data_IF_483430069823
#
_entry.id   IF_483430069823
#
_cell.length_a   1.000
_cell.length_b   1.000
_cell.length_c   1.000
_cell.angle_alpha   90.00
_cell.angle_beta   90.00
_cell.angle_gamma   90.00
#
_symmetry.space_group_name_H-M   'P 1'
#
loop_
_entity.id
_entity.type
_entity.pdbx_description
1 polymer ?
#
# COMPACT_ATOMS: atom_id res chain seq x y z
N UNK A 1 31.00 8.67 35.77
CA UNK A 1 31.60 7.19 36.20
C UNK A 1 30.03 6.40 35.80
N UNK A 2 30.48 5.56 34.62
CA UNK A 2 28.95 4.94 34.47
C UNK A 2 27.72 4.45 35.09
N UNK A 3 26.61 4.67 34.77
CA UNK A 3 25.74 3.78 34.60
C UNK A 3 24.88 3.69 33.64
N UNK A 4 25.01 2.37 32.93
CA UNK A 4 24.50 2.53 31.96
C UNK A 4 23.99 1.43 32.11
N UNK A 5 22.24 1.25 31.17
CA UNK A 5 21.96 -0.19 31.46
C UNK A 5 20.88 -1.02 32.26
N UNK A 6 19.50 -0.20 32.19
CA UNK A 6 18.37 -1.18 31.84
C UNK A 6 17.51 -0.21 31.78
N UNK A 7 17.42 0.14 30.43
CA UNK A 7 15.98 0.60 29.68
C UNK A 7 15.62 -0.49 29.24
N UNK A 8 14.57 -1.17 30.14
CA UNK A 8 13.64 -2.39 29.56
C UNK A 8 13.70 -2.41 28.36
N UNK A 9 14.38 -2.93 27.43
CA UNK A 9 14.06 -3.38 25.65
C UNK A 9 13.42 -4.23 26.04
N UNK A 10 11.81 -3.99 26.47
CA UNK A 10 10.73 -5.70 26.23
C UNK A 10 10.80 -5.43 24.53
N UNK A 11 11.83 -6.22 24.21
CA UNK A 11 12.02 -7.12 22.87
C UNK A 11 10.81 -7.41 22.93
N UNK A 12 9.02 -7.30 22.27
CA UNK A 12 8.45 -8.00 21.89
C UNK A 12 8.74 -9.34 21.17
N UNK A 13 9.38 -10.70 21.45
CA UNK A 13 9.26 -11.79 21.15
C UNK A 13 8.15 -12.13 20.35
N UNK A 14 8.14 -11.50 18.93
CA UNK A 14 7.06 -11.91 18.06
C UNK A 14 7.46 -13.19 17.54
N UNK A 15 6.33 -14.42 17.43
CA UNK A 15 6.56 -15.94 16.50
C UNK A 15 5.19 -15.44 15.65
N UNK A 16 5.78 -15.75 14.47
CA UNK A 16 5.34 -16.04 13.36
C UNK A 16 4.46 -17.47 13.01
N UNK A 17 3.11 -17.65 12.89
CA UNK A 17 2.41 -19.13 13.08
C UNK A 17 2.46 -19.24 11.73
N UNK A 18 2.42 -18.63 10.81
CA UNK A 18 2.31 -18.54 9.16
C UNK A 18 2.26 -19.78 8.70
N UNK A 19 3.18 -20.52 8.53
CA UNK A 19 3.58 -21.54 8.50
C UNK A 19 2.98 -22.73 8.55
N UNK A 20 3.14 -22.84 10.25
CA UNK A 20 2.23 -23.78 11.11
C UNK A 20 0.39 -23.32 10.24
N UNK A 21 0.18 -22.43 10.16
CA UNK A 21 -1.42 -22.02 9.72
C UNK A 21 -1.32 -22.83 8.28
N UNK A 22 -0.21 -22.52 7.75
CA UNK A 22 -0.68 -22.65 5.52
C UNK A 22 -0.21 -24.75 6.12
N UNK A 23 0.31 -25.18 6.67
CA UNK A 23 0.54 -26.23 6.91
C UNK A 23 -0.39 -27.08 6.98
N UNK A 24 -0.99 -26.49 8.43
CA UNK A 24 -2.91 -27.06 9.03
C UNK A 24 -3.48 -26.40 7.90
N UNK A 25 -3.74 -25.37 6.98
CA UNK A 25 -5.15 -25.43 5.81
C UNK A 25 -4.82 -26.33 4.85
N UNK A 26 -3.52 -26.79 4.29
CA UNK A 26 -3.22 -27.70 2.98
C UNK A 26 -3.54 -29.00 3.94
N UNK A 27 -3.67 -29.68 4.84
CA UNK A 27 -3.57 -30.77 5.67
C UNK A 27 -4.80 -31.31 5.42
N UNK A 28 -5.66 -30.25 6.21
CA UNK A 28 -7.10 -30.16 6.76
C UNK A 28 -8.18 -29.92 5.45
N UNK A 29 -7.55 -29.64 4.30
CA UNK A 29 -8.37 -29.80 2.88
C UNK A 29 -7.79 -31.52 2.44
N UNK A 30 -7.00 -31.80 2.64
CA UNK A 30 -6.17 -33.03 1.82
C UNK A 30 -7.49 -34.04 3.10
N UNK A 31 -7.22 -34.30 4.16
CA UNK A 31 -8.48 -35.04 5.24
C UNK A 31 -9.27 -34.86 4.77
N UNK A 32 -9.97 -33.55 4.49
CA UNK A 32 -11.87 -34.05 4.25
C UNK A 32 -11.64 -34.49 3.11
N UNK A 33 -11.05 -34.82 1.33
CA UNK A 33 -11.39 -35.30 0.34
C UNK A 33 -10.91 -37.12 0.57
N UNK A 34 -10.58 -37.15 2.12
CA UNK A 34 -10.09 -38.73 2.14
C UNK A 34 -11.17 -39.42 2.79
N UNK A 35 -11.84 -38.53 4.25
CA UNK A 35 -12.82 -39.36 5.10
C UNK A 35 -14.03 -38.91 4.16
N UNK A 36 -13.99 -38.40 3.07
CA UNK A 36 -15.40 -38.27 2.03
C UNK A 36 -15.82 -39.44 1.28
N UNK A 37 -14.70 -40.17 1.52
CA UNK A 37 -14.72 -41.38 0.44
C UNK A 37 -14.87 -42.65 1.84
N UNK A 38 -14.37 -42.76 2.52
CA UNK A 38 -15.23 -43.79 4.38
C UNK A 38 -16.69 -43.97 4.57
N UNK A 39 -16.95 -42.19 4.06
CA UNK A 39 -18.25 -42.06 4.58
C UNK A 39 -19.72 -43.16 3.65
N UNK A 40 -19.05 -43.22 2.10
CA UNK A 40 -20.02 -43.97 1.38
C UNK A 40 -20.07 -45.65 1.56
N UNK A 41 -19.10 -45.69 2.61
CA UNK A 41 -19.14 -47.49 2.53
C UNK A 41 -19.61 -47.97 3.90
N UNK A 42 -21.32 -47.30 4.32
CA UNK A 42 -21.93 -48.62 5.40
C UNK A 42 -23.51 -48.22 4.84
N UNK A 43 -23.43 -49.11 3.84
CA UNK A 43 -25.04 -49.62 4.32
C UNK A 43 -25.47 -50.32 3.02
N UNK A 44 -25.48 -51.56 2.49
CA UNK A 44 -26.27 -52.40 1.99
C UNK A 44 -25.38 -54.13 2.36
N UNK A 45 -26.48 -54.68 2.73
CA UNK A 45 -26.33 -56.00 2.82
C UNK A 45 -26.18 -56.76 1.22
N UNK A 46 -25.20 -58.15 1.38
CA UNK A 46 -25.19 -59.04 0.35
C UNK A 46 -25.07 -58.87 -1.14
N UNK A 47 -23.94 -59.11 -1.78
CA UNK A 47 -23.62 -59.75 -3.05
C UNK A 47 -22.38 -59.90 -3.36
N UNK A 48 -22.06 -61.33 -3.53
CA UNK A 48 -20.77 -61.54 -3.70
C UNK A 48 -20.48 -61.43 -5.72
N UNK A 49 -19.89 -60.62 -5.90
CA UNK A 49 -18.87 -60.51 -7.23
C UNK A 49 -17.59 -59.64 -7.29
N UNK A 50 -16.61 -59.85 -7.76
CA UNK A 50 -15.37 -59.45 -8.35
C UNK A 50 -15.54 -57.56 -8.89
N UNK A 51 -15.08 -56.78 -8.00
CA UNK A 51 -15.25 -55.66 -8.90
C UNK A 51 -13.66 -54.74 -8.32
N UNK A 52 -12.71 -54.85 -9.10
CA UNK A 52 -11.42 -54.13 -9.11
C UNK A 52 -11.22 -52.90 -9.52
N UNK A 53 -12.53 -52.60 -10.03
CA UNK A 53 -12.65 -50.89 -10.69
C UNK A 53 -12.88 -49.44 -9.89
N UNK A 54 -13.08 -49.91 -8.81
CA UNK A 54 -13.69 -48.65 -7.65
C UNK A 54 -12.62 -47.84 -7.66
N UNK A 55 -11.66 -48.92 -6.98
CA UNK A 55 -10.45 -47.56 -6.04
C UNK A 55 -9.73 -46.31 -7.25
N UNK A 56 -9.61 -47.03 -8.45
CA UNK A 56 -8.95 -46.14 -9.45
C UNK A 56 -10.50 -44.88 -10.24
N UNK A 57 -11.04 -45.30 -10.06
CA UNK A 57 -12.42 -44.33 -10.71
C UNK A 57 -12.32 -43.00 -9.20
N UNK A 58 -12.63 -43.69 -8.20
CA UNK A 58 -12.21 -42.96 -6.81
C UNK A 58 -11.29 -41.95 -6.94
N UNK A 59 -9.92 -42.83 -7.38
CA UNK A 59 -8.74 -41.69 -7.14
C UNK A 59 -8.78 -40.19 -8.30
N UNK A 60 -9.78 -40.79 -9.27
CA UNK A 60 -9.62 -39.53 -10.86
C UNK A 60 -10.67 -38.94 -10.18
N UNK A 61 -11.85 -39.50 -9.27
CA UNK A 61 -12.95 -38.69 -8.52
C UNK A 61 -12.46 -37.51 -7.72
N UNK A 62 -11.46 -38.05 -6.49
CA UNK A 62 -11.02 -37.35 -5.51
C UNK A 62 -9.85 -36.19 -6.20
N UNK A 63 -9.42 -36.54 -7.09
CA UNK A 63 -7.94 -35.44 -7.83
C UNK A 63 -9.51 -34.28 -8.79
N UNK A 64 -10.79 -34.67 -8.89
CA UNK A 64 -11.48 -33.77 -9.72
C UNK A 64 -12.30 -32.99 -8.66
N UNK A 65 -12.40 -33.60 -7.43
CA UNK A 65 -13.31 -33.40 -6.23
C UNK A 65 -11.80 -31.73 -5.82
N UNK A 66 -10.64 -31.93 -5.70
CA UNK A 66 -9.94 -30.96 -5.58
C UNK A 66 -9.99 -29.73 -6.49
N UNK A 67 -9.92 -30.17 -7.71
CA UNK A 67 -10.22 -28.94 -8.83
C UNK A 67 -11.48 -28.78 -8.49
N UNK A 68 -12.59 -29.39 -7.70
CA UNK A 68 -14.08 -28.50 -7.64
C UNK A 68 -13.63 -27.99 -6.28
N UNK A 69 -13.20 -27.91 -5.43
CA UNK A 69 -12.84 -27.30 -4.63
C UNK A 69 -11.92 -26.09 -4.18
N UNK A 70 -10.96 -26.29 -5.47
CA UNK A 70 -10.43 -25.13 -5.60
C UNK A 70 -10.93 -24.20 -6.63
N UNK A 71 -12.61 -24.61 -6.90
CA UNK A 71 -13.26 -23.78 -7.65
C UNK A 71 -14.80 -23.67 -6.63
N UNK A 72 -14.81 -23.82 -5.64
CA UNK A 72 -15.70 -23.35 -4.72
C UNK A 72 -15.25 -22.53 -4.15
N UNK A 73 -15.57 -21.43 -4.42
CA UNK A 73 -15.58 -20.25 -3.12
C UNK A 73 -14.56 -19.26 -2.95
N UNK A 74 -13.58 -19.33 -3.84
CA UNK A 74 -13.25 -18.01 -4.41
C UNK A 74 -14.26 -17.27 -5.30
N UNK A 75 -15.25 -17.10 -4.66
CA UNK A 75 -15.97 -15.80 -5.16
C UNK A 75 -15.41 -14.79 -4.35
N UNK A 76 -14.25 -14.24 -4.92
CA UNK A 76 -13.82 -12.94 -5.09
C UNK A 76 -15.29 -12.46 -5.80
N UNK A 77 -15.95 -12.00 -4.66
CA UNK A 77 -16.66 -10.93 -4.92
C UNK A 77 -15.35 -9.61 -5.79
N UNK A 78 -15.23 -9.72 -7.05
CA UNK A 78 -14.44 -8.17 -7.71
C UNK A 78 -14.60 -7.12 -6.96
N UNK A 79 -13.44 -7.18 -5.88
CA UNK A 79 -13.91 -6.14 -5.08
C UNK A 79 -13.14 -4.95 -6.11
N UNK A 80 -13.32 -4.76 -6.99
CA UNK A 80 -12.82 -3.58 -7.74
C UNK A 80 -12.35 -2.55 -6.40
N UNK A 81 -11.15 -2.41 -6.69
CA UNK A 81 -10.41 -1.13 -5.64
C UNK A 81 -11.47 0.17 -5.77
N UNK A 82 -11.72 0.65 -4.97
CA UNK A 82 -12.63 2.54 -4.76
C UNK A 82 -11.89 3.00 -6.03
N UNK A 83 -13.14 3.63 -6.37
CA UNK A 83 -13.08 4.42 -7.79
C UNK A 83 -12.24 5.56 -7.71
N UNK A 84 -11.67 6.20 -6.24
CA UNK A 84 -10.91 7.28 -5.65
C UNK A 84 -9.16 6.20 -5.79
N UNK A 85 -9.24 5.21 -5.77
CA UNK A 85 -7.80 4.55 -6.00
C UNK A 85 -6.80 5.12 -6.67
N UNK A 86 -7.50 5.56 -7.87
CA UNK A 86 -6.15 6.37 -8.97
C UNK A 86 -6.31 7.09 -8.85
N UNK A 87 -6.99 7.97 -8.28
CA UNK A 87 -6.62 10.03 -8.01
C UNK A 87 -5.60 9.76 -6.29
N UNK A 88 -5.77 8.55 -5.65
CA UNK A 88 -4.68 8.28 -4.38
C UNK A 88 -3.05 7.80 -5.24
N UNK A 89 -3.37 6.93 -5.95
CA UNK A 89 -2.35 6.83 -6.80
C UNK A 89 -1.05 7.76 -7.75
N UNK A 90 -1.84 8.91 -8.06
CA UNK A 90 -1.98 10.24 -8.81
C UNK A 90 -1.71 10.92 -7.69
N UNK A 91 -2.36 11.40 -6.69
CA UNK A 91 -1.56 12.69 -5.59
C UNK A 91 -0.65 11.65 -4.82
N UNK A 92 -0.15 10.88 -4.56
CA UNK A 92 0.99 9.85 -4.10
C UNK A 92 2.32 10.10 -5.30
N UNK A 93 2.05 10.39 -6.43
CA UNK A 93 3.31 9.97 -7.63
C UNK A 93 3.67 11.64 -7.75
N UNK A 94 2.59 12.98 -7.57
CA UNK A 94 2.54 14.59 -7.32
C UNK A 94 3.10 14.79 -6.21
N UNK A 95 3.67 14.12 -4.87
CA UNK A 95 3.80 14.11 -3.99
C UNK A 95 5.43 13.97 -3.96
N UNK A 96 5.60 12.63 -4.31
CA UNK A 96 6.89 11.93 -4.53
C UNK A 96 7.80 12.87 -5.54
N UNK A 97 6.52 13.34 -6.47
CA UNK A 97 7.50 14.41 -7.70
C UNK A 97 8.03 15.99 -7.16
N UNK A 98 6.85 16.34 -6.29
CA UNK A 98 7.32 17.39 -5.43
C UNK A 98 8.47 17.48 -4.13
N UNK A 99 8.25 16.03 -3.93
CA UNK A 99 9.70 16.16 -2.99
C UNK A 99 11.20 16.11 -3.60
N UNK A 100 11.42 15.97 -4.91
CA UNK A 100 12.36 15.58 -5.42
C UNK A 100 12.55 17.13 -6.02
N UNK A 101 11.62 17.71 -6.72
CA UNK A 101 12.05 19.15 -7.11
C UNK A 101 11.72 19.89 -6.06
N UNK A 102 11.58 19.90 -4.89
CA UNK A 102 12.04 20.43 -3.22
C UNK A 102 13.28 20.30 -3.61
N UNK A 103 14.02 19.45 -3.48
CA UNK A 103 15.56 18.91 -3.03
C UNK A 103 16.10 19.74 -4.17
N UNK A 104 15.76 19.38 -5.57
CA UNK A 104 16.27 20.19 -6.68
C UNK A 104 16.59 22.06 -5.89
N UNK A 105 15.12 22.27 -5.59
CA UNK A 105 15.41 23.94 -5.38
C UNK A 105 16.45 24.33 -4.26
N UNK A 106 16.03 23.28 -3.48
CA UNK A 106 17.53 23.52 -2.34
C UNK A 106 18.47 23.20 -2.59
N UNK A 107 19.16 22.36 -3.44
CA UNK A 107 20.37 21.83 -3.93
C UNK A 107 20.79 23.20 -5.19
N UNK A 108 20.15 24.07 -5.31
CA UNK A 108 20.11 25.56 -6.44
C UNK A 108 20.73 26.51 -5.40
N UNK A 109 19.67 26.31 -4.49
CA UNK A 109 19.82 27.57 -3.58
C UNK A 109 20.85 27.88 -2.48
N UNK A 110 21.43 26.31 -2.20
CA UNK A 110 22.50 25.96 -1.38
C UNK A 110 23.83 26.95 -2.48
N UNK A 111 23.83 26.31 -3.33
CA UNK A 111 24.66 26.65 -4.63
C UNK A 111 24.75 28.03 -4.87
N UNK A 112 24.09 28.51 -5.17
CA UNK A 112 23.74 30.27 -5.31
C UNK A 112 24.96 30.70 -3.93
N UNK A 113 24.30 30.25 -3.07
CA UNK A 113 24.47 31.16 -1.51
C UNK A 113 26.29 30.87 -0.83
N UNK A 114 26.58 29.58 -1.73
CA UNK A 114 28.20 29.54 -2.08
C UNK A 114 28.95 30.12 -2.84
N UNK A 115 28.64 30.45 -3.80
CA UNK A 115 29.40 30.78 -5.23
C UNK A 115 28.37 31.77 -5.72
N UNK A 116 28.46 33.50 -5.23
CA UNK A 116 27.82 34.34 -6.16
C UNK A 116 29.10 34.50 -7.56
N UNK A 117 29.00 33.85 -8.77
CA UNK A 117 29.95 34.15 -9.77
C UNK A 117 29.06 34.63 -10.84
N UNK A 118 29.62 36.20 -11.14
CA UNK A 118 28.34 37.38 -11.60
C UNK A 118 28.06 36.23 -13.31
N UNK A 119 28.54 35.59 -13.61
CA UNK A 119 28.44 35.25 -15.32
C UNK A 119 27.02 34.49 -15.54
N UNK A 120 26.64 33.20 -14.32
CA UNK A 120 25.58 32.40 -14.08
C UNK A 120 24.59 32.68 -13.28
N UNK A 121 24.81 33.92 -12.86
CA UNK A 121 23.65 33.91 -12.10
C UNK A 121 22.40 34.62 -12.21
N UNK A 122 22.16 35.15 -13.78
CA UNK A 122 21.08 35.05 -14.01
C UNK A 122 19.96 34.19 -14.86
N UNK A 123 20.80 33.07 -15.66
CA UNK A 123 19.97 31.75 -15.73
C UNK A 123 19.85 31.30 -14.94
N UNK A 124 20.54 30.86 -13.65
CA UNK A 124 20.41 30.41 -12.77
C UNK A 124 19.19 30.98 -11.60
N UNK A 125 19.20 32.16 -11.67
CA UNK A 125 18.31 32.66 -10.65
C UNK A 125 16.64 32.35 -11.60
N UNK A 126 16.86 32.66 -12.52
CA UNK A 126 15.51 32.13 -13.49
C UNK A 126 15.12 30.60 -13.77
N UNK A 127 16.13 29.63 -13.49
CA UNK A 127 15.72 28.41 -12.87
C UNK A 127 15.15 28.10 -12.10
N UNK A 128 15.46 28.86 -11.06
CA UNK A 128 15.13 28.76 -9.27
C UNK A 128 13.17 29.18 -9.04
N UNK A 129 13.40 30.36 -9.88
CA UNK A 129 12.17 31.18 -10.31
C UNK A 129 10.93 30.23 -10.97
N UNK A 130 11.56 29.42 -11.91
CA UNK A 130 10.70 28.52 -12.97
C UNK A 130 10.41 27.37 -11.89
N UNK A 131 11.20 26.75 -11.10
CA UNK A 131 11.04 25.89 -10.13
C UNK A 131 9.94 25.78 -9.47
N UNK A 132 10.43 26.81 -8.84
CA UNK A 132 9.50 27.77 -7.49
C UNK A 132 8.04 27.80 -8.20
N UNK A 133 7.89 28.21 -9.43
CA UNK A 133 6.53 28.45 -9.71
C UNK A 133 5.86 27.28 -9.97
N UNK A 134 6.73 26.21 -10.73
CA UNK A 134 6.35 24.59 -10.64
C UNK A 134 6.07 23.85 -9.88
N UNK A 135 6.39 23.77 -9.01
CA UNK A 135 6.29 23.66 -7.16
C UNK A 135 5.05 24.20 -6.76
N UNK A 136 4.73 25.17 -6.98
CA UNK A 136 3.61 26.28 -6.49
C UNK A 136 2.37 25.46 -7.22
N UNK A 137 2.64 25.30 -8.71
CA UNK A 137 1.27 24.72 -9.45
C UNK A 137 0.75 23.24 -9.17
N UNK A 138 2.33 21.92 -8.58
CA UNK A 138 1.54 21.04 -8.09
C UNK A 138 1.13 21.04 -6.48
N UNK A 139 1.77 21.84 -5.99
CA UNK A 139 0.45 22.09 -4.26
C UNK A 139 -0.95 21.88 -5.17
N UNK A 140 -0.90 23.22 -6.11
CA UNK A 140 -2.65 23.78 -6.17
C UNK A 140 -3.25 22.30 -6.99
N UNK A 141 -2.35 21.52 -7.82
CA UNK A 141 -2.69 20.18 -8.38
C UNK A 141 -3.12 19.23 -7.26
N UNK A 142 -2.10 19.04 -6.78
CA UNK A 142 -2.28 17.95 -5.60
C UNK A 142 -3.43 17.93 -4.73
N UNK A 143 -3.63 19.33 -4.05
CA UNK A 143 -4.53 19.55 -3.04
C UNK A 143 -6.14 19.64 -3.74
N UNK A 144 -6.56 19.87 -5.18
CA UNK A 144 -7.50 19.89 -5.72
C UNK A 144 -7.82 18.11 -6.12
N UNK A 145 -7.11 16.97 -6.34
CA UNK A 145 -7.08 16.00 -6.39
C UNK A 145 -7.43 15.01 -5.02
N UNK A 146 -6.82 15.44 -3.99
CA UNK A 146 -7.44 15.53 -2.44
C UNK A 146 -8.29 15.46 -2.18
N UNK A 147 -8.56 16.84 -2.60
CA UNK A 147 -10.33 17.31 -2.77
C UNK A 147 -11.00 16.59 -3.59
N UNK A 148 -11.16 15.81 -4.31
CA UNK A 148 -11.84 15.06 -4.93
C UNK A 148 -12.10 13.95 -4.42
N UNK A 149 -10.69 13.21 -3.35
CA UNK A 149 -10.58 11.76 -3.06
C UNK A 149 -11.79 11.90 -1.33
N UNK A 150 -11.28 13.58 -1.18
CA UNK A 150 -12.55 13.78 0.13
C UNK A 150 -13.53 13.86 0.01
N UNK A 151 -14.47 13.87 -1.83
CA UNK A 151 -15.70 14.08 -2.01
C UNK A 151 -16.62 13.26 -1.73
N UNK A 152 -15.81 11.83 -2.28
CA UNK A 152 -16.16 10.15 -1.78
C UNK A 152 -16.00 9.70 -0.84
N UNK A 153 -15.57 11.00 0.48
CA UNK A 153 -15.86 10.45 1.41
C UNK A 153 -17.51 10.88 2.19
N UNK A 154 -17.92 11.68 1.64
CA UNK A 154 -19.80 12.50 2.15
C UNK A 154 -20.65 11.35 1.74
N UNK A 155 -20.12 10.45 1.27
CA UNK A 155 -21.33 9.15 0.57
C UNK A 155 -21.84 8.48 2.23
N UNK A 156 -23.46 8.25 2.21
CA UNK A 156 -23.78 7.57 3.27
C UNK A 156 -23.65 7.12 4.25
N UNK A 157 -23.64 7.73 5.29
CA UNK A 157 -23.14 7.98 6.48
C UNK A 157 -23.03 6.36 7.33
N UNK A 158 -22.27 5.60 7.57
CA UNK A 158 -22.07 4.15 8.10
C UNK A 158 -20.78 3.54 7.02
N UNK A 159 -20.71 3.91 5.69
CA UNK A 159 -19.66 2.83 5.00
C UNK A 159 -18.29 2.81 5.40
N UNK A 160 -17.60 1.97 5.34
CA UNK A 160 -16.17 1.71 6.02
C UNK A 160 -14.95 2.44 4.99
N UNK A 161 -15.54 2.12 3.89
CA UNK A 161 -15.15 2.86 2.48
C UNK A 161 -15.53 4.41 2.74
N UNK A 162 -15.72 5.01 3.44
CA UNK A 162 -16.06 6.68 3.47
C UNK A 162 -15.45 6.98 4.54
N UNK A 163 -15.36 6.55 5.51
CA UNK A 163 -13.90 6.40 6.92
C UNK A 163 -12.52 6.38 5.62
N UNK A 164 -12.34 5.45 5.08
CA UNK A 164 -11.09 5.13 4.58
C UNK A 164 -10.61 6.00 3.73
N UNK A 165 -11.61 6.56 2.57
CA UNK A 165 -11.10 7.87 1.77
C UNK A 165 -10.79 9.00 3.05
N UNK A 166 -11.68 8.97 3.89
CA UNK A 166 -11.53 10.32 5.21
C UNK A 166 -9.99 9.78 5.72
N UNK A 167 -9.35 9.03 6.00
CA UNK A 167 -7.90 8.66 6.64
C UNK A 167 -7.29 9.44 5.56
N UNK A 168 -7.40 8.41 4.28
CA UNK A 168 -6.37 8.59 3.20
C UNK A 168 -6.26 10.01 2.90
N UNK A 169 -7.23 10.89 2.92
CA UNK A 169 -7.25 12.18 2.40
C UNK A 169 -6.84 12.87 3.69
N UNK A 170 -6.82 12.36 4.40
CA UNK A 170 -6.09 12.93 5.85
C UNK A 170 -4.43 13.15 5.86
N UNK A 171 -4.37 12.00 5.43
CA UNK A 171 -2.76 11.36 5.29
C UNK A 171 -1.97 12.38 3.90
N UNK A 172 -2.54 12.53 3.44
CA UNK A 172 -2.44 13.29 1.92
C UNK A 172 -1.95 14.32 2.52
N UNK A 173 -2.97 15.07 2.82
CA UNK A 173 -2.65 16.57 3.57
C UNK A 173 -1.73 16.69 4.19
N UNK A 174 -1.76 16.09 5.14
CA UNK A 174 -0.55 15.69 6.24
C UNK A 174 0.63 15.88 5.63
N UNK A 175 1.04 15.07 4.62
CA UNK A 175 2.29 14.92 3.87
C UNK A 175 2.19 15.95 3.06
N UNK A 176 1.47 16.55 2.31
CA UNK A 176 1.73 18.07 1.74
C UNK A 176 1.38 19.24 2.01
N UNK A 177 1.40 19.22 3.51
CA UNK A 177 1.56 20.14 4.76
C UNK A 177 2.87 20.47 4.86
N UNK A 178 3.41 19.28 5.42
CA UNK A 178 4.90 19.00 5.92
C UNK A 178 5.85 19.32 4.73
N UNK A 179 5.94 18.93 2.99
CA UNK A 179 6.64 19.32 2.28
C UNK A 179 6.15 21.21 2.38
N UNK A 180 5.09 21.60 2.45
CA UNK A 180 4.84 23.08 1.76
C UNK A 180 5.30 23.95 3.27
N UNK A 181 5.63 23.51 4.38
CA UNK A 181 6.17 23.38 5.20
C UNK A 181 7.96 24.18 5.21
N UNK A 182 8.29 22.84 4.48
CA UNK A 182 9.96 22.77 4.49
C UNK A 182 9.72 23.45 3.21
N UNK A 183 9.49 23.83 2.39
CA UNK A 183 9.29 24.72 1.17
C UNK A 183 9.21 26.57 1.72
N UNK A 184 8.38 26.04 2.78
CA UNK A 184 8.40 28.38 3.33
C UNK A 184 9.63 28.17 3.81
N UNK A 185 9.87 27.17 4.99
CA UNK A 185 11.11 27.16 5.38
C UNK A 185 12.47 27.63 4.46
N UNK A 186 12.51 26.67 3.08
CA UNK A 186 13.86 26.74 2.74
C UNK A 186 13.48 28.02 1.53
N UNK A 187 12.37 28.67 1.10
CA UNK A 187 12.45 29.76 0.71
C UNK A 187 12.62 31.39 1.85
N UNK A 188 12.46 30.82 2.83
CA UNK A 188 12.90 32.10 3.91
C UNK A 188 14.42 32.42 4.13
N UNK A 189 14.94 31.20 4.01
CA UNK A 189 16.41 30.67 4.50
C UNK A 189 16.87 31.26 3.41
N UNK A 190 16.48 31.12 1.75
CA UNK A 190 17.19 31.30 0.88
C UNK A 190 16.93 33.30 0.85
N UNK A 191 15.95 33.84 0.79
CA UNK A 191 16.00 34.93 1.24
C UNK A 191 16.58 35.97 2.11
N UNK A 192 16.59 35.45 3.13
CA UNK A 192 17.21 35.98 4.30
C UNK A 192 19.12 35.72 3.51
N UNK A 193 19.50 34.70 3.36
CA UNK A 193 20.76 34.86 2.71
C UNK A 193 21.21 35.61 1.59
N UNK A 194 20.22 35.84 0.97
CA UNK A 194 20.36 36.97 -0.48
C UNK A 194 20.44 38.27 -0.03
N UNK A 195 19.81 38.81 1.66
CA UNK A 195 19.74 40.09 1.64
C UNK A 195 20.79 40.17 2.72
N UNK A 196 21.58 39.76 2.62
CA UNK A 196 23.39 40.03 4.06
C UNK A 196 24.09 40.00 2.96
#
# INVERSE_FOLDING_TARGET
>A
MFDTTNQFENNMATRSLTDIFLLMRTNSIQSRGIYSFQGSKHNDYDSDSDEGINDKAALMEAGRSMVKTNSIEMRSQEKSPPTWTGLLEDAQYSITRLQNKLKELQSLQDAQVLRPTLDDSSLQEKHIQDLTLDITRIFGSTKKIIQQIRLHSSGLSGNKESQLSYNVSSALVSSLQNLFNEFRNSQQIYLNSNFK
#
